data_IF_159256263340
#
_entry.id   IF_159256263340
#
_cell.length_a   1.000
_cell.length_b   1.000
_cell.length_c   1.000
_cell.angle_alpha   90.00
_cell.angle_beta   90.00
_cell.angle_gamma   90.00
#
_symmetry.space_group_name_H-M   'P 1'
#
loop_
_entity.id
_entity.type
_entity.pdbx_description
1 polymer ?
#
# COMPACT_ATOMS: atom_id res chain seq x y z
N UNK A 1 42.26 -0.13 30.95
CA UNK A 1 42.09 -0.64 29.71
C UNK A 1 41.07 -1.11 29.51
N UNK A 2 40.34 -0.44 27.94
CA UNK A 2 39.06 -0.56 27.85
C UNK A 2 39.22 -2.26 27.12
N UNK A 3 38.28 -3.05 26.96
CA UNK A 3 37.91 -4.24 26.15
C UNK A 3 36.16 -4.07 25.52
N UNK A 4 36.66 -3.70 24.29
CA UNK A 4 35.07 -3.44 23.89
C UNK A 4 35.27 -5.01 22.67
N UNK A 5 33.44 -4.67 22.45
CA UNK A 5 33.20 -6.23 21.40
C UNK A 5 32.41 -7.70 22.37
N UNK A 6 31.20 -7.34 22.53
CA UNK A 6 30.39 -8.63 22.01
C UNK A 6 29.20 -7.66 21.88
N UNK A 7 29.14 -7.68 20.82
CA UNK A 7 27.77 -7.72 20.55
C UNK A 7 27.15 -8.93 19.55
N UNK A 8 26.34 -9.65 20.36
CA UNK A 8 26.08 -10.71 19.44
C UNK A 8 24.00 -10.44 20.36
N UNK A 9 23.60 -10.23 19.57
CA UNK A 9 22.31 -10.69 19.00
C UNK A 9 21.57 -11.87 19.82
N UNK A 10 20.69 -11.70 21.08
CA UNK A 10 19.83 -12.72 21.34
C UNK A 10 19.10 -12.41 22.53
N UNK A 11 17.90 -11.71 22.10
CA UNK A 11 16.89 -11.63 23.02
C UNK A 11 15.50 -10.40 21.96
N UNK A 12 15.24 -11.59 20.74
CA UNK A 12 13.94 -11.45 20.28
C UNK A 12 13.01 -11.51 21.25
N UNK A 13 12.66 -11.53 22.06
CA UNK A 13 11.59 -12.30 23.29
C UNK A 13 11.11 -10.82 24.36
N UNK A 14 10.14 -10.38 22.99
CA UNK A 14 8.38 -9.42 23.61
C UNK A 14 8.69 -8.34 23.16
N UNK A 15 8.99 -8.15 21.30
CA UNK A 15 7.57 -8.24 20.50
C UNK A 15 6.75 -9.13 20.51
N UNK A 16 5.55 -9.43 21.09
CA UNK A 16 4.81 -10.56 20.85
C UNK A 16 4.18 -10.85 19.51
N UNK A 17 4.58 -11.91 18.67
CA UNK A 17 4.56 -12.65 17.36
C UNK A 17 3.22 -12.41 17.26
N UNK A 18 2.83 -11.58 16.61
CA UNK A 18 1.07 -11.51 16.59
C UNK A 18 0.90 -12.79 15.81
N UNK A 19 0.24 -13.88 16.33
CA UNK A 19 -0.05 -15.28 16.44
C UNK A 19 -1.16 -15.07 15.41
N UNK A 20 -1.00 -14.45 13.82
CA UNK A 20 -2.01 -14.48 13.26
C UNK A 20 -1.72 -13.57 11.71
N UNK A 21 -0.61 -14.61 11.17
CA UNK A 21 0.05 -14.76 10.36
C UNK A 21 -1.11 -15.14 9.37
N UNK A 22 -2.47 -15.19 9.42
CA UNK A 22 -3.16 -15.10 8.56
C UNK A 22 -3.42 -14.01 7.73
N UNK A 23 -2.62 -14.25 6.61
CA UNK A 23 -2.23 -13.51 5.36
C UNK A 23 -2.79 -12.82 5.06
N UNK A 24 -2.76 -11.15 5.39
CA UNK A 24 -2.64 -9.71 4.37
C UNK A 24 -4.53 -9.92 4.09
N UNK A 25 -5.74 -10.08 4.86
CA UNK A 25 -6.87 -9.82 4.55
C UNK A 25 -7.02 -7.74 4.77
N UNK A 26 -7.41 -7.50 3.61
CA UNK A 26 -7.07 -6.19 3.30
C UNK A 26 -8.70 -6.01 2.70
N UNK A 27 -9.40 -5.51 3.75
CA UNK A 27 -11.08 -5.63 3.37
C UNK A 27 -11.37 -4.67 2.38
N UNK A 28 -11.06 -3.18 2.07
CA UNK A 28 -11.05 -2.62 0.56
C UNK A 28 -10.41 -3.53 -0.95
N UNK A 29 -9.60 -4.55 -0.64
CA UNK A 29 -9.16 -5.03 -1.77
C UNK A 29 -10.53 -6.91 -1.99
N UNK A 30 -10.33 -6.82 -0.73
CA UNK A 30 -11.47 -7.42 -0.59
C UNK A 30 -13.03 -7.62 -1.51
N UNK A 31 -13.62 -5.71 -0.92
CA UNK A 31 -14.87 -5.59 -1.61
C UNK A 31 -14.89 -4.88 -2.83
N UNK A 32 -13.27 -4.68 -3.25
CA UNK A 32 -12.79 -4.41 -4.79
C UNK A 32 -12.77 -5.87 -5.97
N UNK A 33 -12.56 -6.91 -5.13
CA UNK A 33 -12.96 -8.02 -5.80
C UNK A 33 -14.16 -8.66 -5.65
N UNK A 34 -15.18 -8.08 -5.19
CA UNK A 34 -16.99 -8.19 -4.98
C UNK A 34 -17.42 -6.95 -5.84
N UNK A 35 -16.73 -6.39 -5.87
CA UNK A 35 -17.59 -5.48 -7.11
C UNK A 35 -17.84 -5.96 -8.61
N UNK A 36 -19.09 -6.10 -9.01
CA UNK A 36 -19.81 -6.14 -9.91
C UNK A 36 -19.66 -4.91 -11.03
N UNK A 37 -19.38 -4.75 -11.95
CA UNK A 37 -19.10 -3.50 -12.70
C UNK A 37 -20.15 -3.57 -13.94
N UNK A 38 -20.79 -5.12 -14.04
CA UNK A 38 -21.77 -5.39 -15.45
C UNK A 38 -22.67 -4.67 -15.51
N UNK A 39 -23.50 -3.95 -14.59
CA UNK A 39 -24.68 -2.79 -14.21
C UNK A 39 -24.10 -1.89 -14.58
N UNK A 40 -22.67 -1.27 -14.58
CA UNK A 40 -22.33 0.14 -14.74
C UNK A 40 -22.96 0.94 -15.91
N UNK A 41 -23.20 1.96 -16.47
CA UNK A 41 -23.34 2.91 -17.32
C UNK A 41 -21.74 2.94 -17.65
N UNK A 42 -21.68 3.17 -19.41
CA UNK A 42 -20.25 3.88 -19.62
C UNK A 42 -19.87 5.12 -19.09
N UNK A 43 -20.75 5.67 -19.00
CA UNK A 43 -20.11 7.23 -18.02
C UNK A 43 -19.36 6.75 -16.91
N UNK A 44 -20.01 5.79 -15.75
CA UNK A 44 -19.77 5.31 -14.19
C UNK A 44 -18.43 4.24 -14.70
N UNK A 45 -18.73 3.82 -15.73
CA UNK A 45 -17.48 2.98 -15.98
C UNK A 45 -16.43 3.67 -16.11
N UNK A 46 -16.34 4.65 -17.11
CA UNK A 46 -14.96 5.69 -17.21
C UNK A 46 -14.37 6.55 -16.13
N UNK A 47 -15.48 6.54 -15.06
CA UNK A 47 -15.55 7.52 -14.26
C UNK A 47 -14.40 6.58 -13.15
N UNK A 48 -15.10 5.04 -12.94
CA UNK A 48 -14.20 4.43 -11.89
C UNK A 48 -13.13 3.99 -12.28
N UNK A 49 -12.72 3.90 -13.71
CA UNK A 49 -11.58 3.46 -14.72
C UNK A 49 -10.55 4.57 -13.98
N UNK A 50 -10.48 6.17 -14.63
CA UNK A 50 -10.08 7.28 -14.14
C UNK A 50 -9.73 7.58 -13.10
N UNK A 51 -10.80 7.43 -12.00
CA UNK A 51 -10.31 7.07 -10.33
C UNK A 51 -9.72 6.52 -10.04
N UNK A 52 -9.43 5.02 -10.24
CA UNK A 52 -8.64 4.10 -9.94
C UNK A 52 -6.99 4.44 -10.31
N UNK A 53 -7.11 5.55 -11.67
CA UNK A 53 -5.34 5.78 -12.60
C UNK A 53 -5.48 6.67 -11.42
N UNK A 54 -5.92 8.04 -11.43
CA UNK A 54 -5.46 9.04 -10.40
C UNK A 54 -5.11 8.52 -9.45
N UNK A 55 -6.11 8.02 -8.36
CA UNK A 55 -5.82 7.02 -6.90
C UNK A 55 -4.61 6.50 -7.06
N UNK A 56 -4.18 5.70 -8.23
CA UNK A 56 -3.06 5.22 -8.28
C UNK A 56 -1.75 6.50 -8.44
N UNK A 57 -1.69 6.91 -9.47
CA UNK A 57 -0.73 8.18 -9.32
C UNK A 57 -0.25 8.55 -7.99
N UNK A 58 -1.50 8.68 -7.10
CA UNK A 58 -1.53 9.51 -6.23
C UNK A 58 -1.07 8.82 -4.76
N UNK A 59 -0.64 7.63 -4.75
CA UNK A 59 -0.45 6.86 -4.09
C UNK A 59 1.28 6.40 -4.01
N UNK A 60 1.49 6.20 -5.37
CA UNK A 60 2.91 6.31 -5.94
C UNK A 60 3.44 7.44 -5.47
N UNK A 61 2.74 9.11 -5.88
CA UNK A 61 3.56 10.30 -5.33
C UNK A 61 3.65 10.13 -3.74
N UNK A 62 2.80 9.75 -3.24
CA UNK A 62 2.98 9.71 -1.93
C UNK A 62 4.24 8.74 -1.35
N UNK A 63 4.47 7.30 -1.56
CA UNK A 63 5.29 6.93 -1.96
C UNK A 63 6.83 7.49 -1.84
N UNK A 64 6.30 8.11 -2.85
CA UNK A 64 7.74 8.78 -3.26
C UNK A 64 8.42 9.95 -2.46
N UNK A 65 7.17 10.99 -1.99
CA UNK A 65 7.42 12.08 -1.34
C UNK A 65 7.86 11.07 0.67
N UNK A 66 6.91 10.38 0.85
CA UNK A 66 7.71 9.69 2.09
C UNK A 66 9.17 9.40 1.90
N UNK A 67 9.39 8.87 0.87
CA UNK A 67 10.85 8.33 0.92
C UNK A 67 11.71 9.65 0.59
N UNK A 68 11.57 10.41 -0.16
CA UNK A 68 12.32 11.96 0.26
C UNK A 68 12.29 12.46 1.09
N UNK A 69 11.27 12.74 2.24
CA UNK A 69 10.85 12.64 3.54
C UNK A 69 12.30 12.14 4.73
N UNK A 70 11.81 10.80 4.86
CA UNK A 70 13.11 10.32 5.18
C UNK A 70 14.46 10.33 4.70
N UNK A 71 14.85 10.39 3.46
CA UNK A 71 16.14 10.84 3.45
C UNK A 71 16.83 12.24 3.51
N UNK A 72 15.79 13.09 3.46
CA UNK A 72 15.92 14.73 4.22
C UNK A 72 16.55 14.70 5.68
N UNK A 73 15.37 13.94 6.25
CA UNK A 73 15.28 13.86 7.70
C UNK A 73 16.85 13.18 7.91
N UNK A 74 17.01 12.04 7.41
CA UNK A 74 18.69 11.40 7.73
C UNK A 74 19.87 12.01 7.25
N UNK A 75 19.47 13.11 6.17
CA UNK A 75 20.72 14.26 5.96
C UNK A 75 20.49 15.17 7.10
N UNK A 76 19.60 15.76 7.64
CA UNK A 76 19.51 17.13 8.77
C UNK A 76 20.32 16.31 9.95
N UNK A 77 20.65 15.24 10.01
CA UNK A 77 21.19 14.48 11.33
C UNK A 77 20.52 14.03 12.34
N UNK A 78 18.65 13.78 12.06
CA UNK A 78 17.84 12.98 13.10
C UNK A 78 18.98 11.71 13.51
N UNK A 79 19.41 11.56 14.04
CA UNK A 79 20.37 10.05 14.80
C UNK A 79 18.93 8.55 15.03
N UNK A 80 18.21 9.61 15.58
CA UNK A 80 16.91 8.00 16.30
C UNK A 80 15.27 8.99 15.58
N UNK A 81 15.02 7.62 14.94
CA UNK A 81 13.27 8.02 14.95
C UNK A 81 12.89 7.48 16.31
N UNK A 82 11.74 7.72 16.87
CA UNK A 82 10.59 7.47 17.78
C UNK A 82 10.54 5.79 17.28
N UNK A 83 10.42 4.70 18.21
CA UNK A 83 9.99 3.20 17.64
C UNK A 83 8.46 3.32 16.70
N UNK A 84 8.03 3.83 17.86
CA UNK A 84 6.19 3.81 17.21
C UNK A 84 6.53 4.90 15.80
N UNK A 85 6.85 6.07 15.82
CA UNK A 85 7.21 6.10 14.06
C UNK A 85 7.55 5.45 13.14
N UNK A 86 8.50 4.69 13.31
CA UNK A 86 9.30 3.39 12.72
C UNK A 86 7.86 2.71 12.47
N UNK A 87 7.24 2.26 13.56
CA UNK A 87 6.12 0.92 13.66
C UNK A 87 4.91 1.84 12.77
N UNK A 88 4.35 2.56 12.76
CA UNK A 88 3.12 3.54 11.83
C UNK A 88 4.01 3.60 10.46
N UNK A 89 5.06 4.00 10.28
CA UNK A 89 5.52 3.90 8.88
C UNK A 89 5.36 2.87 8.30
N UNK A 90 6.00 1.28 9.18
CA UNK A 90 5.82 0.51 8.56
C UNK A 90 4.28 -0.54 8.34
N UNK A 91 3.52 0.25 9.10
CA UNK A 91 2.16 -0.16 8.81
C UNK A 91 1.29 0.70 7.60
N UNK A 92 1.63 1.88 7.70
CA UNK A 92 1.40 3.06 6.20
C UNK A 92 1.67 1.79 5.10
N UNK A 93 2.99 1.88 4.78
CA UNK A 93 4.01 1.15 3.49
C UNK A 93 2.91 -0.18 3.18
N UNK A 94 3.03 -0.64 4.04
CA UNK A 94 1.77 -2.34 3.97
C UNK A 94 0.92 -1.99 3.25
N UNK A 95 0.20 -0.88 4.24
CA UNK A 95 -1.39 -0.64 3.79
C UNK A 95 -1.62 -0.24 2.35
N UNK A 96 -0.90 0.39 2.00
CA UNK A 96 0.21 1.31 0.31
C UNK A 96 -0.23 -0.22 -0.45
N UNK A 97 0.95 -0.77 -0.51
CA UNK A 97 1.51 -1.76 -1.21
C UNK A 97 0.12 -2.78 -1.09
N UNK A 98 -0.73 -3.15 -0.56
CA UNK A 98 -1.77 -3.61 -0.70
C UNK A 98 -2.80 -3.29 -1.35
N UNK A 99 -2.72 -1.90 -1.34
CA UNK A 99 -4.04 -0.76 -2.29
C UNK A 99 -3.28 -0.66 -3.14
N UNK A 100 -2.42 -0.80 -3.59
CA UNK A 100 -1.46 -0.54 -5.69
C UNK A 100 -2.14 -1.75 -6.11
N UNK A 101 -1.92 -3.03 -5.68
CA UNK A 101 -2.55 -4.36 -7.09
C UNK A 101 -4.11 -4.21 -6.74
N UNK A 102 -4.35 -3.90 -5.56
CA UNK A 102 -6.32 -3.96 -5.68
C UNK A 102 -7.24 -2.73 -6.54
N UNK A 103 -6.43 -1.51 -6.62
CA UNK A 103 -6.87 -0.56 -7.46
C UNK A 103 -6.78 -1.16 -8.55
N UNK A 104 -5.66 -1.61 -8.71
CA UNK A 104 -5.02 -1.83 -10.00
C UNK A 104 -5.79 -3.22 -10.58
N UNK A 105 -6.38 -3.74 -9.93
CA UNK A 105 -7.32 -5.03 -10.37
C UNK A 105 -8.66 -4.20 -10.50
N UNK A 106 -9.20 -3.42 -9.78
CA UNK A 106 -10.74 -2.59 -9.79
C UNK A 106 -11.00 -1.65 -11.35
N UNK A 107 -9.48 -1.20 -11.78
CA UNK A 107 -9.01 -0.41 -12.91
C UNK A 107 -9.38 -1.55 -14.03
N UNK A 108 -8.62 -2.66 -14.39
CA UNK A 108 -8.93 -3.52 -15.17
C UNK A 108 -10.46 -4.24 -15.59
N UNK A 109 -10.83 -4.31 -14.17
CA UNK A 109 -12.26 -4.90 -14.46
C UNK A 109 -13.16 -4.02 -15.10
N UNK A 110 -13.09 -2.37 -14.98
CA UNK A 110 -13.68 -1.43 -15.26
C UNK A 110 -13.28 -1.40 -16.60
N UNK A 111 -12.23 -1.59 -16.79
CA UNK A 111 -11.51 -1.19 -18.55
C UNK A 111 -12.33 -2.66 -19.42
N UNK A 112 -11.87 -3.62 -18.93
CA UNK A 112 -12.54 -5.04 -19.42
C UNK A 112 -14.37 -4.56 -19.97
N UNK A 113 -15.03 -4.19 -18.99
CA UNK A 113 -16.45 -3.53 -19.43
C UNK A 113 -16.63 -3.11 -20.48
N UNK A 114 -15.52 -1.79 -20.72
CA UNK A 114 -16.09 -0.67 -22.25
C UNK A 114 -15.77 -1.58 -23.00
N UNK A 115 -14.34 -2.03 -23.27
CA UNK A 115 -14.65 -3.04 -24.36
C UNK A 115 -15.79 -3.94 -24.69
N UNK A 116 -16.19 -5.03 -24.00
CA UNK A 116 -17.38 -5.36 -24.00
C UNK A 116 -18.58 -4.73 -24.59
N UNK A 117 -19.00 -3.85 -23.76
CA UNK A 117 -19.48 -2.66 -24.23
C UNK A 117 -19.25 -2.17 -26.01
N UNK A 118 -18.29 -1.66 -26.34
CA UNK A 118 -18.02 -1.23 -27.31
C UNK A 118 -18.11 -2.49 -28.60
N UNK A 119 -18.06 -3.81 -28.00
CA UNK A 119 -17.97 -5.00 -28.72
C UNK A 119 -20.11 -5.25 -29.56
N UNK A 120 -20.52 -4.64 -28.33
CA UNK A 120 -21.89 -4.59 -28.50
C UNK A 120 -22.72 -4.03 -29.50
N UNK A 121 -22.25 -2.47 -29.29
CA UNK A 121 -22.67 -1.89 -30.52
C UNK A 121 -22.19 -1.54 -31.74
#
# INVERSE_FOLDING_TARGET
MADANSTTNACFASSSLIPQADLLYFPLAEAFRHLDCRHLTTEENLALSFGCEEALAGLYQTLNFMGESLLTMAGEGQEHFAYESICQLGHCLVNISQLIPALAQLEAKADQQLFVSDSLN
#
